data_IF_748710957047
#
_entry.id   IF_748710957047
#
_cell.length_a   1.000
_cell.length_b   1.000
_cell.length_c   1.000
_cell.angle_alpha   90.00
_cell.angle_beta   90.00
_cell.angle_gamma   90.00
#
_symmetry.space_group_name_H-M   'P 1'
#
loop_
_entity.id
_entity.type
_entity.pdbx_description
1 polymer ?
#
# COMPACT_ATOMS: atom_id res chain seq x y z
N UNK A 1 7.07 8.13 11.92
CA UNK A 1 7.07 9.66 11.47
C UNK A 1 6.49 9.37 10.05
N UNK A 2 5.73 10.47 9.59
CA UNK A 2 4.55 10.40 8.66
C UNK A 2 6.10 10.46 7.81
N UNK A 3 6.17 9.85 7.00
CA UNK A 3 6.74 10.12 5.37
C UNK A 3 6.14 11.30 4.70
N UNK A 4 7.03 12.39 4.62
CA UNK A 4 6.59 14.06 4.07
C UNK A 4 5.92 13.63 3.17
N UNK A 5 5.83 13.18 1.99
CA UNK A 5 5.65 12.78 0.92
C UNK A 5 4.60 11.60 0.45
N UNK A 6 4.25 10.86 1.85
CA UNK A 6 2.95 10.19 1.75
C UNK A 6 1.83 10.52 1.79
N UNK A 7 0.58 10.91 1.15
CA UNK A 7 -0.70 11.33 1.64
C UNK A 7 -1.54 10.35 2.45
N UNK A 8 -1.80 10.90 3.47
CA UNK A 8 -3.00 10.37 4.18
C UNK A 8 -4.11 10.08 4.30
N UNK A 9 -4.83 9.42 4.38
CA UNK A 9 -6.28 9.31 3.85
C UNK A 9 -6.63 8.13 4.51
N UNK A 10 -8.26 8.40 5.08
CA UNK A 10 -8.97 7.05 5.60
C UNK A 10 -9.25 6.07 4.35
N UNK A 11 -8.91 5.04 4.49
CA UNK A 11 -9.56 3.77 3.51
C UNK A 11 -10.63 3.04 4.53
N UNK A 12 -11.22 2.90 3.96
CA UNK A 12 -12.56 1.76 3.98
C UNK A 12 -12.65 0.38 3.60
N UNK A 13 -11.95 -0.45 4.05
CA UNK A 13 -11.83 -1.69 3.87
C UNK A 13 -12.74 -2.34 4.88
N UNK A 14 -13.13 -4.04 4.44
CA UNK A 14 -13.36 -5.10 5.08
C UNK A 14 -12.67 -5.48 5.78
N UNK A 15 -13.46 -5.53 7.08
CA UNK A 15 -12.36 -5.97 8.02
C UNK A 15 -11.63 -7.28 8.01
N UNK A 16 -12.18 -8.60 7.28
CA UNK A 16 -11.85 -9.96 6.69
C UNK A 16 -10.56 -9.54 5.57
N UNK A 17 -10.83 -8.29 5.01
CA UNK A 17 -9.78 -7.89 3.38
C UNK A 17 -8.53 -7.40 4.26
N UNK A 18 -8.78 -6.51 5.44
CA UNK A 18 -7.61 -6.10 6.60
C UNK A 18 -7.33 -7.05 6.85
N UNK A 19 -7.38 -7.92 7.65
CA UNK A 19 -7.19 -8.93 8.56
C UNK A 19 -6.14 -10.02 7.34
N UNK A 20 -6.43 -10.59 5.80
CA UNK A 20 -5.61 -11.01 5.31
C UNK A 20 -4.25 -10.26 4.59
N UNK A 21 -4.39 -8.71 4.36
CA UNK A 21 -3.79 -8.09 4.24
C UNK A 21 -2.52 -8.02 5.81
N UNK A 22 -2.90 -8.24 6.97
CA UNK A 22 -1.77 -8.06 7.47
C UNK A 22 -1.07 -9.03 7.99
N UNK A 23 -2.05 -10.46 7.86
CA UNK A 23 -1.13 -11.75 7.99
C UNK A 23 -0.03 -11.54 6.79
N UNK A 24 -0.54 -11.19 5.60
CA UNK A 24 0.40 -11.10 4.55
C UNK A 24 2.10 -10.19 4.75
N UNK A 25 1.50 -8.79 5.06
CA UNK A 25 2.43 -7.93 5.57
C UNK A 25 3.23 -8.56 6.97
N UNK A 26 2.93 -8.98 7.82
CA UNK A 26 3.95 -9.75 8.50
C UNK A 26 4.79 -10.87 8.18
N UNK A 27 4.12 -11.68 6.90
CA UNK A 27 4.94 -12.59 6.10
C UNK A 27 5.99 -12.07 5.62
N UNK A 28 5.48 -11.04 5.28
CA UNK A 28 6.79 -10.57 4.49
C UNK A 28 7.59 -9.27 4.83
N UNK A 29 7.73 -9.54 6.22
CA UNK A 29 8.48 -8.31 7.36
C UNK A 29 7.96 -7.01 6.96
N UNK A 30 6.38 -6.34 6.46
CA UNK A 30 6.30 -5.54 6.18
C UNK A 30 4.91 -4.86 6.96
N UNK A 31 5.55 -3.54 7.17
CA UNK A 31 4.26 -2.73 7.80
C UNK A 31 2.83 -2.68 6.60
N UNK A 32 1.47 -2.57 7.41
CA UNK A 32 0.70 -3.33 6.68
C UNK A 32 0.54 -1.87 5.50
N UNK A 33 0.44 -1.05 6.15
CA UNK A 33 0.55 0.82 4.95
C UNK A 33 1.55 0.38 3.62
N UNK A 34 2.69 -0.20 3.90
CA UNK A 34 3.32 -0.71 2.68
C UNK A 34 3.23 -1.53 2.62
N UNK A 35 2.56 -2.66 2.73
CA UNK A 35 1.96 -3.74 2.16
C UNK A 35 0.80 -3.66 1.34
N UNK A 36 -0.42 -2.78 1.61
CA UNK A 36 -1.41 -1.90 0.96
C UNK A 36 -0.84 -1.21 -0.38
N UNK A 37 0.26 -0.12 -0.01
CA UNK A 37 1.01 0.67 -1.49
C UNK A 37 1.56 -0.36 -2.59
N UNK A 38 1.90 -1.88 -2.34
CA UNK A 38 2.42 -2.34 -2.98
C UNK A 38 1.78 -3.43 -3.90
N UNK A 39 0.43 -3.57 -3.61
CA UNK A 39 -0.76 -4.49 -3.42
C UNK A 39 -1.79 -3.70 -4.46
N UNK A 40 -1.82 -2.03 -3.99
CA UNK A 40 -2.26 -1.70 -4.91
C UNK A 40 -1.12 -0.90 -6.45
N UNK A 41 0.11 -0.46 -6.10
CA UNK A 41 1.08 -0.41 -7.57
C UNK A 41 0.86 -1.60 -8.25
N UNK A 42 1.24 -3.31 -7.70
CA UNK A 42 0.78 -4.60 -8.43
C UNK A 42 -0.47 -4.24 -9.11
N UNK A 43 -1.54 -4.29 -8.72
CA UNK A 43 -2.71 -4.13 -9.28
C UNK A 43 -2.43 -3.30 -10.67
N UNK A 44 -2.42 -1.80 -10.70
CA UNK A 44 -2.20 -0.88 -11.35
C UNK A 44 -1.29 -1.44 -12.40
N UNK A 45 -0.38 -1.66 -12.37
CA UNK A 45 0.52 -2.42 -13.01
C UNK A 45 0.05 -3.38 -13.62
N UNK A 46 -0.86 -4.58 -13.09
CA UNK A 46 -1.37 -5.36 -13.96
C UNK A 46 -2.79 -5.07 -14.85
N UNK A 47 -2.93 -3.46 -14.91
CA UNK A 47 -3.42 -2.88 -15.94
C UNK A 47 -3.13 -2.26 -17.05
N UNK A 48 -2.10 -2.19 -16.87
CA UNK A 48 -1.08 -1.18 -17.61
C UNK A 48 -1.10 0.31 -16.78
N UNK A 49 -1.14 0.44 -15.73
CA UNK A 49 -1.08 1.98 -15.18
C UNK A 49 0.30 1.74 -14.79
N UNK A 50 1.35 2.96 -15.04
CA UNK A 50 2.45 2.87 -14.23
C UNK A 50 1.91 4.40 -13.44
N UNK A 51 2.33 4.22 -12.54
CA UNK A 51 2.97 4.68 -10.88
C UNK A 51 4.36 5.73 -11.09
N UNK A 52 3.98 7.05 -11.35
CA UNK A 52 5.46 7.46 -11.52
C UNK A 52 6.00 7.77 -9.79
N UNK A 53 7.16 7.51 -9.34
CA UNK A 53 7.57 8.19 -8.18
C UNK A 53 8.24 9.53 -8.33
N UNK A 54 6.73 10.12 -7.71
CA UNK A 54 7.13 11.86 -7.04
C UNK A 54 8.53 11.44 -5.94
N UNK A 55 9.49 12.26 -7.10
CA UNK A 55 10.69 12.41 -6.29
C UNK A 55 10.49 13.21 -4.66
N UNK A 56 10.82 12.94 -3.66
CA UNK A 56 11.16 13.29 -2.77
C UNK A 56 12.14 14.36 -3.02
N UNK A 57 11.77 16.00 -3.74
CA UNK A 57 13.12 16.74 -3.14
C UNK A 57 12.90 17.55 -1.65
#
# INVERSE_FOLDING_TARGET
MPSPNKKSFALRLDPALHAAIERLAAQELRSVNAEIEFLLREALKKRGVTVKEEKAD
#
